data_IF_261478271789
#
_entry.id   IF_261478271789
#
_cell.length_a   1.000
_cell.length_b   1.000
_cell.length_c   1.000
_cell.angle_alpha   90.00
_cell.angle_beta   90.00
_cell.angle_gamma   90.00
#
_symmetry.space_group_name_H-M   'P 1'
#
loop_
_entity.id
_entity.type
_entity.pdbx_description
1 polymer ?
#
# COMPACT_ATOMS: atom_id res chain seq x y z
N UNK A 1 -6.91 25.12 42.57
CA UNK A 1 -7.22 24.25 41.62
C UNK A 1 -6.77 23.37 41.04
N UNK A 2 -6.31 22.11 41.06
CA UNK A 2 -5.82 21.18 40.78
C UNK A 2 -6.32 21.06 39.20
N UNK A 3 -5.51 20.87 38.04
CA UNK A 3 -5.94 20.35 36.65
C UNK A 3 -7.64 19.31 36.63
N UNK A 4 -7.42 18.70 37.56
CA UNK A 4 -8.94 17.34 37.16
C UNK A 4 -9.32 18.34 37.86
N UNK A 5 -9.84 19.15 38.80
CA UNK A 5 -10.82 20.02 39.47
C UNK A 5 -11.39 20.98 38.32
N UNK A 6 -10.67 21.62 37.55
CA UNK A 6 -10.93 22.70 37.15
C UNK A 6 -11.44 21.66 35.75
N UNK A 7 -11.37 20.41 34.96
CA UNK A 7 -12.08 19.40 34.25
C UNK A 7 -13.22 19.22 35.12
N UNK A 8 -13.34 18.59 36.25
CA UNK A 8 -14.77 18.13 36.67
C UNK A 8 -15.63 19.14 37.14
N UNK A 9 -14.76 21.00 37.03
CA UNK A 9 -16.30 21.49 37.42
C UNK A 9 -16.53 22.01 36.08
N UNK A 10 -15.97 21.95 35.08
CA UNK A 10 -16.41 22.13 33.36
C UNK A 10 -17.24 20.85 32.81
N UNK A 11 -16.71 20.15 32.91
CA UNK A 11 -17.99 18.44 32.64
C UNK A 11 -19.39 18.56 33.99
N UNK A 12 -18.92 18.94 35.14
CA UNK A 12 -20.51 19.26 35.51
C UNK A 12 -21.22 20.10 35.16
N UNK A 13 -20.48 20.99 35.04
CA UNK A 13 -21.94 22.34 33.97
C UNK A 13 -22.16 22.05 32.94
N UNK A 14 -21.00 21.10 31.87
CA UNK A 14 -21.72 20.47 30.58
C UNK A 14 -22.21 19.09 30.95
N UNK A 15 -23.75 19.02 31.09
CA UNK A 15 -24.47 17.59 31.31
C UNK A 15 -24.16 16.98 30.16
N UNK A 16 -23.68 17.12 29.09
CA UNK A 16 -22.98 16.42 27.77
C UNK A 16 -22.33 16.84 26.73
N UNK A 17 -21.47 15.11 27.21
CA UNK A 17 -20.20 15.36 26.60
C UNK A 17 -19.48 13.88 26.43
N UNK A 18 -18.58 13.78 25.35
CA UNK A 18 -18.41 12.95 24.73
C UNK A 18 -16.81 12.85 25.15
N UNK A 19 -15.93 11.20 25.99
CA UNK A 19 -15.12 11.28 26.35
C UNK A 19 -14.15 10.18 25.32
N UNK A 20 -13.42 10.10 24.49
CA UNK A 20 -12.49 9.18 23.57
C UNK A 20 -11.21 9.22 24.36
N UNK A 21 -11.10 7.86 25.00
CA UNK A 21 -9.83 7.51 25.49
C UNK A 21 -9.58 6.05 24.77
N UNK A 22 -8.20 6.35 23.84
CA UNK A 22 -7.87 5.80 22.34
C UNK A 22 -6.83 4.61 23.31
N UNK A 23 -6.49 4.03 23.10
CA UNK A 23 -5.09 2.76 23.24
C UNK A 23 -4.72 3.14 24.54
N UNK A 24 -5.59 2.37 25.57
CA UNK A 24 -5.32 2.39 27.06
C UNK A 24 -4.21 1.26 27.32
N UNK A 25 -3.17 1.16 27.85
CA UNK A 25 -2.26 0.23 28.36
C UNK A 25 -2.20 -0.31 30.09
N UNK A 26 -3.17 0.96 30.98
CA UNK A 26 -2.82 0.46 32.58
C UNK A 26 -4.49 0.86 33.19
N UNK A 27 -4.93 0.80 34.05
CA UNK A 27 -6.59 1.24 35.44
C UNK A 27 -6.09 2.60 34.58
N UNK A 28 -6.98 3.42 34.39
CA UNK A 28 -7.41 4.72 34.44
C UNK A 28 -8.44 5.25 35.27
N UNK A 29 -8.08 6.15 36.79
CA UNK A 29 -9.01 6.16 37.39
C UNK A 29 -9.75 7.48 36.93
N UNK A 30 -10.89 7.72 36.04
CA UNK A 30 -11.81 8.97 35.86
C UNK A 30 -11.57 9.69 36.44
N UNK A 31 -12.02 9.43 37.92
CA UNK A 31 -12.23 10.44 38.78
C UNK A 31 -10.93 11.52 39.15
N UNK A 32 -9.68 10.76 39.12
CA UNK A 32 -8.41 11.55 39.23
C UNK A 32 -8.50 12.25 37.70
N UNK A 33 -8.43 11.91 36.88
CA UNK A 33 -8.08 12.48 35.53
C UNK A 33 -9.30 14.00 35.63
N UNK A 34 -10.56 14.07 36.36
CA UNK A 34 -11.50 14.77 36.74
C UNK A 34 -12.86 14.95 35.49
N UNK A 35 -12.98 13.53 35.57
CA UNK A 35 -13.98 12.93 34.93
C UNK A 35 -15.37 12.56 35.85
N UNK A 36 -16.01 13.18 36.09
CA UNK A 36 -17.06 12.93 36.35
C UNK A 36 -18.15 11.46 36.59
N UNK A 37 -17.72 10.70 37.34
CA UNK A 37 -18.88 9.70 37.27
C UNK A 37 -20.46 9.76 36.35
N UNK A 38 -21.01 8.62 35.71
CA UNK A 38 -22.46 9.04 35.08
C UNK A 38 -23.37 8.90 36.32
N UNK A 39 -24.09 9.56 36.67
CA UNK A 39 -25.58 9.70 37.89
C UNK A 39 -26.42 9.40 37.03
N UNK A 40 -26.99 8.81 36.20
CA UNK A 40 -27.98 9.09 35.40
C UNK A 40 -28.79 10.27 34.89
N UNK A 41 -28.13 11.43 35.39
CA UNK A 41 -29.09 12.67 35.29
C UNK A 41 -28.40 13.25 33.50
N UNK A 42 -27.21 12.42 33.71
CA UNK A 42 -26.37 13.14 32.51
C UNK A 42 -26.34 12.20 31.22
N UNK A 43 -26.42 12.40 29.89
CA UNK A 43 -26.24 11.89 28.52
C UNK A 43 -24.72 11.45 27.95
N UNK A 44 -24.04 11.36 28.95
CA UNK A 44 -22.43 11.82 28.52
C UNK A 44 -21.98 10.31 28.43
N UNK A 45 -20.69 9.88 27.14
CA UNK A 45 -20.60 8.83 27.32
C UNK A 45 -19.28 8.88 27.33
N UNK A 46 -18.10 7.52 27.78
CA UNK A 46 -16.99 7.93 27.81
C UNK A 46 -16.58 6.27 27.23
N UNK A 47 -16.04 6.76 25.78
CA UNK A 47 -15.91 5.53 25.24
C UNK A 47 -14.01 4.92 25.26
N UNK A 48 -13.69 3.88 25.08
CA UNK A 48 -12.35 3.46 25.46
C UNK A 48 -11.80 2.12 24.83
N UNK A 49 -10.77 1.98 24.27
CA UNK A 49 -10.47 0.87 23.33
C UNK A 49 -9.23 0.75 24.04
N UNK A 50 -8.79 -0.59 23.89
CA UNK A 50 -7.64 -1.38 24.41
C UNK A 50 -7.84 -3.03 23.84
N UNK A 51 -6.27 -3.40 23.70
CA UNK A 51 -5.56 -4.63 23.19
C UNK A 51 -5.53 -5.44 24.15
N UNK A 52 -5.24 -4.72 25.22
CA UNK A 52 -5.05 -5.79 26.23
C UNK A 52 -6.67 -6.27 27.56
N UNK A 53 -6.78 -8.01 27.39
CA UNK A 53 -7.76 -8.08 28.28
C UNK A 53 -7.92 -7.61 29.68
N UNK A 54 -6.43 -7.95 30.44
CA UNK A 54 -6.06 -6.91 31.81
C UNK A 54 -6.48 -5.79 32.34
N UNK A 55 -6.25 -4.87 31.00
CA UNK A 55 -7.04 -4.10 30.99
C UNK A 55 -8.12 -3.85 31.14
N UNK A 56 -9.19 -4.47 29.66
CA UNK A 56 -10.76 -4.31 29.86
C UNK A 56 -10.79 -5.26 30.99
N UNK A 57 -10.55 -6.04 31.77
CA UNK A 57 -11.71 -6.83 33.02
C UNK A 57 -11.16 -5.75 33.82
N UNK A 58 -9.94 -4.85 34.45
CA UNK A 58 -10.08 -3.63 35.10
C UNK A 58 -10.29 -2.54 34.98
N UNK A 59 -11.36 -2.36 34.01
CA UNK A 59 -12.19 -0.93 33.68
C UNK A 59 -13.55 -1.61 33.32
N UNK A 60 -14.25 -1.56 34.48
CA UNK A 60 -15.74 -1.77 34.76
C UNK A 60 -16.47 -0.91 33.85
N UNK A 61 -17.33 -1.76 32.75
CA UNK A 61 -17.92 -1.03 31.83
C UNK A 61 -19.20 -1.51 31.74
N UNK A 62 -19.97 -0.54 31.67
CA UNK A 62 -21.90 -0.72 31.22
C UNK A 62 -21.83 -1.36 29.93
N UNK A 63 -20.82 -1.22 28.69
CA UNK A 63 -21.20 -1.96 27.60
C UNK A 63 -20.18 -1.87 27.02
N UNK A 64 -20.16 -3.87 26.46
CA UNK A 64 -18.67 -4.38 26.11
C UNK A 64 -19.43 -4.39 24.69
N UNK A 65 -18.20 -4.00 23.87
CA UNK A 65 -17.82 -4.28 22.48
C UNK A 65 -16.64 -4.90 22.07
N UNK A 66 -16.84 -6.04 21.67
CA UNK A 66 -15.83 -6.75 21.54
C UNK A 66 -15.71 -6.83 19.59
N UNK A 67 -14.60 -6.24 19.05
CA UNK A 67 -13.54 -6.24 18.31
C UNK A 67 -13.12 -6.86 17.52
N UNK A 68 -13.81 -8.00 17.25
CA UNK A 68 -13.33 -9.30 16.94
C UNK A 68 -14.16 -9.87 15.58
N UNK A 69 -13.15 -10.61 14.53
CA UNK A 69 -13.27 -11.72 13.64
C UNK A 69 -14.16 -12.69 13.69
N UNK A 70 -15.19 -12.59 13.81
CA UNK A 70 -16.16 -14.07 13.78
C UNK A 70 -15.75 -14.95 13.02
N UNK A 71 -15.22 -15.88 12.41
CA UNK A 71 -15.99 -17.02 11.48
C UNK A 71 -15.69 -16.95 10.38
N UNK A 72 -14.74 -16.10 9.67
CA UNK A 72 -14.44 -16.50 8.32
C UNK A 72 -13.53 -17.56 7.63
N UNK A 73 -13.98 -18.36 6.98
CA UNK A 73 -13.27 -19.45 6.33
C UNK A 73 -11.59 -18.48 5.85
N UNK A 74 -11.12 -19.12 6.37
CA UNK A 74 -9.14 -18.51 5.87
C UNK A 74 -8.89 -18.74 5.03
N UNK A 75 -8.42 -18.46 4.09
CA UNK A 75 -7.61 -18.82 3.18
C UNK A 75 -5.98 -19.24 3.36
N UNK A 76 -5.90 -20.42 3.61
CA UNK A 76 -4.56 -21.26 4.27
C UNK A 76 -3.26 -20.71 3.55
N UNK A 77 -3.43 -19.96 1.96
CA UNK A 77 -2.77 -19.59 1.63
C UNK A 77 -1.82 -18.27 1.39
N UNK A 78 -2.43 -17.53 2.06
CA UNK A 78 -1.72 -15.75 2.47
C UNK A 78 -1.32 -15.55 4.26
N UNK A 79 -2.05 -16.95 5.19
CA UNK A 79 -1.86 -16.75 6.39
C UNK A 79 -0.39 -16.97 6.80
N UNK A 80 0.60 -18.10 6.21
CA UNK A 80 1.72 -18.35 6.50
C UNK A 80 2.57 -16.78 6.27
N UNK A 81 2.31 -16.31 4.65
CA UNK A 81 2.83 -15.45 4.41
C UNK A 81 2.86 -14.13 5.59
N UNK A 82 1.20 -13.54 5.83
CA UNK A 82 1.33 -12.89 6.26
C UNK A 82 1.76 -12.99 8.24
N UNK A 83 2.35 -14.21 8.63
CA UNK A 83 2.60 -14.31 10.13
C UNK A 83 4.26 -14.11 9.72
N UNK A 84 4.77 -14.49 9.04
CA UNK A 84 6.18 -14.31 8.19
C UNK A 84 6.50 -12.61 8.38
N UNK A 85 5.88 -11.62 6.93
CA UNK A 85 5.97 -10.51 7.84
C UNK A 85 6.08 -9.80 9.29
N UNK A 86 4.85 -10.32 9.63
CA UNK A 86 4.31 -9.88 11.10
C UNK A 86 5.71 -9.83 12.36
N UNK A 87 5.90 -11.05 11.76
CA UNK A 87 7.66 -11.79 12.74
C UNK A 87 8.28 -10.83 12.29
N UNK A 88 8.94 -10.39 11.29
CA UNK A 88 9.98 -9.31 10.83
C UNK A 88 9.72 -7.94 11.33
N UNK A 89 8.12 -7.71 11.32
CA UNK A 89 8.43 -6.34 12.39
C UNK A 89 8.50 -5.95 13.11
N UNK A 90 8.50 -7.60 14.29
CA UNK A 90 9.10 -7.35 15.75
C UNK A 90 8.02 -6.55 16.79
N UNK A 91 7.03 -6.36 16.75
CA UNK A 91 6.11 -5.23 17.08
C UNK A 91 4.36 -5.13 16.59
N UNK A 92 4.22 -6.41 16.16
CA UNK A 92 2.38 -6.08 15.29
C UNK A 92 1.69 -6.87 16.44
N UNK A 93 -0.15 -6.13 16.88
CA UNK A 93 -0.60 -7.06 17.41
C UNK A 93 -0.33 -8.78 16.96
N UNK A 94 -0.83 -9.94 17.82
CA UNK A 94 -0.92 -11.52 17.32
C UNK A 94 -1.79 -11.59 16.13
N UNK A 95 -2.95 -10.78 16.01
CA UNK A 95 -4.00 -10.89 15.59
C UNK A 95 -3.73 -10.27 14.07
N UNK A 96 -2.74 -9.26 13.77
CA UNK A 96 -2.32 -8.55 12.51
C UNK A 96 -2.53 -9.28 11.58
N UNK A 97 -1.71 -10.45 11.39
CA UNK A 97 -1.66 -11.51 10.43
C UNK A 97 -2.99 -12.04 10.04
N UNK A 98 -3.70 -12.31 10.78
CA UNK A 98 -4.99 -12.90 10.59
C UNK A 98 -6.14 -11.62 10.02
N UNK A 99 -5.96 -10.74 10.50
CA UNK A 99 -7.04 -9.45 10.04
C UNK A 99 -6.19 -8.84 8.45
N UNK A 100 -4.86 -9.14 8.08
CA UNK A 100 -4.30 -8.63 6.66
C UNK A 100 -4.78 -10.24 5.77
N UNK A 101 -4.46 -11.00 6.18
CA UNK A 101 -5.34 -12.43 5.14
C UNK A 101 -6.77 -12.46 4.93
N UNK A 102 -7.05 -12.12 5.72
CA UNK A 102 -8.93 -11.74 5.78
C UNK A 102 -9.38 -10.41 4.94
N UNK A 103 -8.93 -9.35 4.95
CA UNK A 103 -9.09 -8.21 4.11
C UNK A 103 -8.13 -8.31 2.62
N UNK A 104 -7.29 -9.08 2.53
CA UNK A 104 -6.58 -9.79 0.84
C UNK A 104 -7.45 -10.81 0.43
N UNK A 105 -8.44 -11.75 1.29
CA UNK A 105 -9.11 -12.67 0.97
C UNK A 105 -10.71 -11.55 0.85
N UNK A 106 -11.30 -11.07 1.27
CA UNK A 106 -11.99 -10.29 1.18
C UNK A 106 -12.31 -9.11 -0.42
N UNK A 107 -11.03 -8.88 -1.10
CA UNK A 107 -10.69 -8.71 -2.62
C UNK A 107 -12.12 -9.30 -3.55
N UNK A 108 -12.65 -9.03 -3.69
CA UNK A 108 -13.52 -9.65 -4.56
C UNK A 108 -13.70 -10.84 -6.10
N UNK A 109 -11.89 -10.35 -6.71
CA UNK A 109 -11.74 -11.22 -7.22
C UNK A 109 -10.00 -10.82 -7.75
N UNK A 110 -9.78 -11.46 -8.93
CA UNK A 110 -8.41 -11.88 -9.13
C UNK A 110 -7.66 -10.89 -9.55
N UNK A 111 -8.87 -9.88 -10.43
CA UNK A 111 -8.15 -8.35 -11.06
C UNK A 111 -7.86 -7.92 -10.25
N UNK A 112 -8.78 -7.98 -8.71
CA UNK A 112 -8.61 -6.39 -7.76
C UNK A 112 -7.33 -6.70 -7.08
N UNK A 113 -7.00 -8.21 -6.81
CA UNK A 113 -5.87 -8.65 -6.00
C UNK A 113 -4.79 -8.27 -6.64
N UNK A 114 -4.83 -8.05 -8.19
CA UNK A 114 -3.59 -7.73 -8.85
C UNK A 114 -3.36 -6.32 -8.98
N UNK A 115 -4.40 -5.47 -8.69
CA UNK A 115 -4.16 -4.49 -8.82
C UNK A 115 -3.56 -3.74 -7.60
N UNK A 116 -3.82 -4.05 -6.72
CA UNK A 116 -2.87 -4.57 -4.84
C UNK A 116 -2.03 -5.19 -4.99
N UNK A 117 -1.45 -5.95 -5.63
CA UNK A 117 0.04 -6.47 -6.06
C UNK A 117 0.11 -5.14 -6.79
N UNK A 118 -0.04 -4.47 -7.68
CA UNK A 118 0.21 -3.83 -8.70
C UNK A 118 1.61 -3.04 -7.73
N UNK A 119 0.80 -2.17 -7.34
CA UNK A 119 0.58 -0.67 -5.90
C UNK A 119 1.95 -1.27 -5.47
N UNK A 120 2.52 -2.78 -4.75
CA UNK A 120 3.69 -2.91 -4.80
C UNK A 120 4.97 -2.76 -5.02
N UNK A 121 5.12 -2.40 -6.68
CA UNK A 121 5.84 -1.76 -7.18
C UNK A 121 6.37 -0.38 -7.04
N UNK A 122 5.51 0.41 -6.22
CA UNK A 122 6.06 1.93 -5.53
C UNK A 122 6.85 1.48 -4.26
N UNK A 123 7.46 2.64 -3.93
CA UNK A 123 8.15 2.77 -2.74
C UNK A 123 7.59 2.61 -1.27
N UNK A 124 8.01 2.76 -0.18
CA UNK A 124 7.22 3.02 1.01
C UNK A 124 7.01 4.32 1.11
N UNK A 125 5.63 4.62 1.40
CA UNK A 125 4.88 6.12 2.07
C UNK A 125 5.15 6.48 0.54
N UNK A 126 5.46 6.32 -0.59
CA UNK A 126 4.87 7.05 -1.44
C UNK A 126 3.73 7.32 -1.77
N UNK A 127 3.48 8.88 -2.12
CA UNK A 127 1.99 9.34 -2.61
C UNK A 127 1.91 8.99 -3.97
N UNK A 128 1.39 8.09 -4.11
CA UNK A 128 0.60 7.51 -6.00
C UNK A 128 -0.12 8.62 -6.17
N UNK A 129 -0.26 9.00 -7.55
CA UNK A 129 -1.04 9.79 -7.91
C UNK A 129 -2.02 8.50 -8.66
N UNK A 130 -3.63 8.93 -7.97
CA UNK A 130 -4.50 8.15 -8.30
C UNK A 130 -4.87 7.82 -10.09
N UNK A 131 -4.51 9.17 -11.02
CA UNK A 131 -5.08 9.20 -12.44
C UNK A 131 -3.96 8.61 -12.95
N UNK A 132 -2.65 8.36 -12.95
CA UNK A 132 -1.41 7.61 -13.10
C UNK A 132 -1.98 6.09 -12.76
N UNK A 133 -2.26 5.80 -11.96
CA UNK A 133 -2.01 4.32 -11.10
C UNK A 133 -3.48 3.44 -12.01
N UNK A 134 -3.96 4.45 -12.02
CA UNK A 134 -5.53 3.72 -13.60
C UNK A 134 -5.16 3.73 -14.37
N UNK A 135 -3.92 4.68 -15.16
CA UNK A 135 -3.74 4.60 -16.22
C UNK A 135 -2.52 3.48 -16.96
N UNK A 136 -1.99 3.12 -15.70
CA UNK A 136 -1.34 2.13 -15.50
C UNK A 136 -1.70 0.74 -15.87
N UNK A 137 -2.55 0.50 -15.00
CA UNK A 137 -3.65 -0.74 -15.03
C UNK A 137 -4.70 -0.61 -16.25
N UNK A 138 -5.00 0.40 -16.96
CA UNK A 138 -5.75 0.21 -18.34
C UNK A 138 -4.62 -0.38 -19.16
N UNK A 139 -3.14 0.34 -19.20
CA UNK A 139 -2.06 0.00 -20.37
C UNK A 139 -1.42 -1.30 -19.81
N UNK A 140 -2.22 -1.48 -18.74
CA UNK A 140 -1.51 -3.26 -18.24
C UNK A 140 -2.87 -3.76 -18.94
N UNK A 141 -3.83 -3.79 -19.43
CA UNK A 141 -5.21 -3.97 -20.11
C UNK A 141 -6.15 -4.92 -18.49
N UNK A 142 -5.41 -4.33 -17.16
CA UNK A 142 -6.08 -5.61 -16.08
C UNK A 142 -7.74 -4.30 -16.24
N UNK A 143 -7.80 -2.83 -16.53
CA UNK A 143 -9.00 -2.40 -16.83
C UNK A 143 -9.14 -2.36 -18.53
N UNK A 144 -9.80 -3.63 -19.43
CA UNK A 144 -10.16 -3.49 -20.41
C UNK A 144 -11.62 -4.26 -20.72
N UNK A 145 -12.29 -3.43 -20.42
CA UNK A 145 -13.87 -4.07 -21.37
C UNK A 145 -14.08 -2.70 -22.24
N UNK A 146 -14.83 -3.38 -23.56
CA UNK A 146 -15.71 -2.41 -24.50
C UNK A 146 -16.33 -1.53 -23.62
N UNK A 147 -15.52 -0.25 -24.06
CA UNK A 147 -16.40 1.05 -23.43
C UNK A 147 -15.36 2.26 -23.73
N UNK A 148 -15.66 3.52 -22.78
CA UNK A 148 -14.90 4.42 -23.43
C UNK A 148 -13.98 4.72 -21.92
N UNK A 149 -13.35 5.50 -22.49
CA UNK A 149 -11.76 5.62 -21.36
C UNK A 149 -12.31 6.35 -20.46
N UNK A 150 -13.51 7.01 -19.84
CA UNK A 150 -13.98 7.36 -18.85
C UNK A 150 -14.17 6.41 -18.37
N UNK A 151 -15.42 5.11 -18.99
CA UNK A 151 -15.79 4.48 -18.37
C UNK A 151 -14.61 3.57 -17.55
N UNK A 152 -13.44 3.34 -18.38
CA UNK A 152 -12.40 2.69 -17.30
C UNK A 152 -11.46 3.52 -16.69
N UNK A 153 -11.54 4.60 -16.55
CA UNK A 153 -11.22 5.68 -15.31
C UNK A 153 -12.44 5.23 -14.14
N UNK A 154 -13.34 5.43 -14.52
CA UNK A 154 -14.73 5.05 -13.36
C UNK A 154 -14.63 3.86 -12.61
N UNK A 155 -14.60 3.18 -13.54
CA UNK A 155 -13.99 1.32 -12.98
C UNK A 155 -12.75 1.24 -12.12
N UNK A 156 -11.77 2.13 -12.55
CA UNK A 156 -10.48 2.35 -11.80
C UNK A 156 -10.45 2.74 -10.79
N UNK A 157 -11.47 3.53 -10.53
CA UNK A 157 -11.97 4.55 -9.26
C UNK A 157 -12.65 3.59 -8.33
N UNK A 158 -13.66 3.07 -9.07
CA UNK A 158 -14.76 2.00 -8.35
C UNK A 158 -13.33 1.35 -7.69
N UNK A 159 -12.45 0.47 -8.65
CA UNK A 159 -11.75 -0.92 -7.48
C UNK A 159 -10.52 -0.37 -6.44
N UNK A 160 -10.19 1.13 -6.81
CA UNK A 160 -9.56 1.70 -5.48
C UNK A 160 -10.30 2.00 -4.17
N UNK A 161 -11.38 2.49 -4.53
CA UNK A 161 -12.74 2.47 -3.71
C UNK A 161 -12.56 0.93 -2.63
N UNK A 162 -12.63 -0.15 -3.70
CA UNK A 162 -12.85 -1.62 -2.68
C UNK A 162 -11.51 -1.92 -2.42
N UNK A 163 -10.39 -1.41 -2.96
CA UNK A 163 -9.02 -1.39 -2.09
C UNK A 163 -8.93 -0.83 -0.48
N UNK A 164 -9.49 0.52 -0.53
CA UNK A 164 -9.87 1.33 0.14
C UNK A 164 -10.74 0.89 1.29
N UNK A 165 -11.62 0.46 0.87
CA UNK A 165 -12.62 -0.21 1.76
C UNK A 165 -12.12 -1.58 2.56
N UNK A 166 -11.24 -2.14 1.99
CA UNK A 166 -10.35 -3.68 2.52
C UNK A 166 -9.04 -3.19 2.94
N UNK A 167 -8.93 -1.84 3.41
CA UNK A 167 -7.51 -0.90 4.13
C UNK A 167 -6.64 -1.70 3.77
N UNK A 168 -6.86 -2.01 2.34
CA UNK A 168 -5.10 -1.99 1.56
C UNK A 168 -4.48 -1.21 1.44
N UNK A 169 -5.01 -0.36 1.26
CA UNK A 169 -4.72 1.28 0.51
C UNK A 169 -5.20 2.11 1.33
N UNK A 170 -4.92 3.66 1.18
CA UNK A 170 -5.63 4.39 1.96
C UNK A 170 -5.29 5.80 1.23
N UNK A 171 -6.19 6.86 1.35
CA UNK A 171 -6.09 8.16 1.01
C UNK A 171 -5.35 8.90 1.65
N UNK A 172 -4.49 9.79 1.08
CA UNK A 172 -3.27 10.49 1.95
C UNK A 172 -3.90 12.34 2.73
N UNK A 173 -4.97 12.53 1.33
CA UNK A 173 -5.57 13.60 1.34
C UNK A 173 -7.00 13.54 0.99
N UNK A 174 -7.83 14.57 1.77
CA UNK A 174 -9.78 14.63 1.50
C UNK A 174 -10.07 14.94 0.20
N UNK A 175 -8.79 15.02 -0.94
CA UNK A 175 -9.07 15.30 -2.04
C UNK A 175 -9.00 14.23 -3.23
N UNK A 176 -8.38 12.95 -2.75
CA UNK A 176 -8.55 11.66 -3.13
C UNK A 176 -7.47 11.20 -4.19
N UNK A 177 -6.79 12.62 -4.19
CA UNK A 177 -6.13 12.36 -5.97
C UNK A 177 -4.83 11.53 -5.54
N UNK A 178 -4.51 10.88 -3.92
CA UNK A 178 -3.43 10.46 -3.77
C UNK A 178 -3.61 9.37 -2.83
N UNK A 179 -3.09 8.10 -2.96
CA UNK A 179 -3.36 6.72 -2.24
C UNK A 179 -2.05 6.41 -1.98
N UNK A 180 -1.27 5.75 -0.38
CA UNK A 180 -0.39 5.43 -0.62
C UNK A 180 -0.96 3.50 0.43
N UNK A 181 0.25 3.02 0.21
CA UNK A 181 0.25 1.16 0.80
C UNK A 181 0.88 1.29 2.35
N UNK A 182 -0.04 1.11 3.02
CA UNK A 182 1.19 1.23 4.54
C UNK A 182 2.31 -0.28 4.22
N UNK A 183 3.55 0.21 5.02
CA UNK A 183 4.48 -0.60 4.85
C UNK A 183 4.37 -2.23 4.74
N UNK A 184 3.55 -2.35 6.32
CA UNK A 184 3.36 -3.70 5.99
C UNK A 184 2.70 -4.47 4.99
N UNK A 185 1.64 -4.05 4.87
CA UNK A 185 0.96 -4.20 3.47
C UNK A 185 1.40 -4.41 2.23
N UNK A 186 2.38 -3.70 1.52
CA UNK A 186 3.13 -3.37 1.03
C UNK A 186 4.47 -4.56 0.99
N UNK A 187 4.78 -5.07 2.37
CA UNK A 187 5.78 -6.31 2.76
C UNK A 187 5.04 -7.81 2.59
N UNK A 188 3.61 -7.51 2.24
CA UNK A 188 2.74 -8.58 2.31
C UNK A 188 2.55 -8.67 0.84
N UNK A 189 2.28 -8.10 0.20
CA UNK A 189 2.30 -7.57 -1.68
C UNK A 189 3.47 -8.54 -2.27
N UNK A 190 4.77 -7.83 -1.65
CA UNK A 190 6.02 -8.23 -2.23
C UNK A 190 6.10 -9.65 -1.58
N UNK A 191 6.17 -10.42 -0.67
CA UNK A 191 6.15 -11.32 -0.22
C UNK A 191 5.44 -12.28 -1.53
N UNK A 192 4.06 -11.91 -1.55
CA UNK A 192 3.22 -12.61 -2.32
C UNK A 192 3.60 -12.74 -4.04
N UNK A 193 4.36 -11.76 -4.20
CA UNK A 193 4.71 -11.28 -5.78
C UNK A 193 6.26 -12.43 -6.26
N UNK A 194 6.78 -12.84 -5.09
CA UNK A 194 7.83 -13.90 -4.69
C UNK A 194 7.74 -15.18 -5.34
N UNK A 195 6.52 -15.70 -5.65
CA UNK A 195 5.57 -16.44 -6.07
C UNK A 195 5.01 -16.31 -7.10
N UNK A 196 4.65 -16.83 -8.73
CA UNK A 196 4.25 -16.31 -9.64
C UNK A 196 2.37 -15.77 -9.25
N UNK A 197 2.31 -14.24 -9.99
CA UNK A 197 3.14 -13.47 -10.69
C UNK A 197 4.38 -13.00 -9.86
N UNK A 198 5.11 -13.27 -10.58
CA UNK A 198 6.61 -12.96 -9.98
C UNK A 198 7.28 -11.23 -10.42
N UNK A 199 7.54 -10.48 -9.48
CA UNK A 199 7.77 -9.25 -9.69
C UNK A 199 8.85 -8.99 -8.68
N UNK A 200 9.86 -8.40 -9.57
CA UNK A 200 11.22 -8.14 -8.93
C UNK A 200 10.96 -6.61 -8.67
N UNK A 201 11.16 -5.70 -6.70
CA UNK A 201 10.70 -5.04 -6.50
C UNK A 201 11.99 -4.30 -5.66
N UNK A 202 12.72 -3.51 -6.20
CA UNK A 202 14.43 -2.54 -5.82
C UNK A 202 13.83 -1.32 -5.88
N UNK A 203 13.12 -0.63 -5.05
CA UNK A 203 12.85 0.66 -4.82
C UNK A 203 13.49 1.10 -3.71
N UNK A 204 14.21 2.68 -3.99
CA UNK A 204 14.58 3.51 -2.72
C UNK A 204 16.08 2.68 -2.24
N UNK A 205 16.63 1.45 -2.85
CA UNK A 205 17.69 1.20 -2.30
C UNK A 205 18.89 1.81 -2.96
N UNK A 206 19.49 3.02 -3.33
CA UNK A 206 20.64 3.55 -3.72
C UNK A 206 21.36 2.76 -4.43
N UNK A 207 20.73 1.91 -4.94
CA UNK A 207 21.71 1.03 -6.14
C UNK A 207 22.25 1.90 -7.48
N UNK A 208 23.68 1.72 -7.70
CA UNK A 208 24.14 2.54 -8.75
C UNK A 208 24.20 1.26 -9.74
N UNK A 209 24.37 0.54 -9.33
CA UNK A 209 24.30 -0.71 -10.81
C UNK A 209 23.09 -0.89 -10.82
N UNK A 210 23.11 -1.52 -12.30
CA UNK A 210 21.83 -2.48 -12.47
C UNK A 210 21.84 -3.55 -11.80
N UNK A 211 20.57 -4.45 -11.93
CA UNK A 211 20.51 -6.28 -11.40
C UNK A 211 21.57 -6.88 -12.09
N UNK A 212 22.01 -7.41 -11.76
CA UNK A 212 22.71 -8.75 -12.74
C UNK A 212 21.68 -9.68 -13.18
N UNK A 213 22.49 -9.76 -14.65
CA UNK A 213 21.90 -10.47 -15.56
C UNK A 213 20.94 -11.79 -15.26
N UNK A 214 21.61 -12.71 -14.07
CA UNK A 214 20.74 -14.11 -13.45
C UNK A 214 19.44 -13.58 -12.85
N UNK A 215 19.29 -12.60 -12.50
CA UNK A 215 18.14 -12.13 -11.78
C UNK A 215 17.20 -11.29 -12.77
N UNK A 216 17.45 -11.23 -13.93
CA UNK A 216 16.69 -11.04 -14.89
C UNK A 216 15.52 -12.30 -15.71
N UNK A 217 14.80 -13.07 -14.65
CA UNK A 217 14.55 -14.50 -14.99
C UNK A 217 13.05 -14.26 -16.02
N UNK A 218 13.28 -15.64 -16.74
CA UNK A 218 12.13 -15.35 -17.77
C UNK A 218 10.56 -15.15 -17.20
N UNK A 219 10.26 -15.70 -16.02
CA UNK A 219 9.24 -15.73 -15.84
C UNK A 219 8.71 -14.13 -14.90
N UNK A 220 9.58 -13.06 -15.19
CA UNK A 220 9.62 -11.73 -14.69
C UNK A 220 8.25 -11.28 -15.07
N UNK A 221 7.42 -10.59 -14.31
CA UNK A 221 6.13 -10.50 -15.09
C UNK A 221 6.33 -8.40 -14.88
N UNK A 222 6.57 -8.12 -13.65
CA UNK A 222 6.76 -7.17 -12.92
C UNK A 222 7.93 -6.74 -12.55
N UNK A 223 8.56 -5.10 -13.53
CA UNK A 223 9.92 -4.88 -12.35
C UNK A 223 9.72 -3.04 -12.47
N UNK A 224 10.00 -3.28 -10.97
CA UNK A 224 10.06 -1.69 -10.33
C UNK A 224 11.68 -1.47 -10.02
N UNK A 225 11.88 -0.35 -10.27
CA UNK A 225 13.49 -0.56 -9.73
C UNK A 225 13.56 1.62 -9.64
N UNK A 226 12.64 2.23 -9.21
CA UNK A 226 12.51 3.09 -8.86
C UNK A 226 13.24 3.57 -7.85
N UNK A 227 13.76 5.43 -7.73
CA UNK A 227 14.50 5.53 -7.17
C UNK A 227 15.77 5.45 -6.49
N UNK A 228 16.68 5.06 -7.03
CA UNK A 228 17.83 4.34 -7.49
C UNK A 228 18.69 5.32 -7.75
N UNK A 229 20.09 5.26 -7.81
CA UNK A 229 20.84 6.29 -8.56
C UNK A 229 21.46 5.35 -9.59
N UNK A 230 20.72 4.25 -10.33
CA UNK A 230 21.61 3.53 -11.78
C UNK A 230 21.51 4.49 -12.88
N UNK A 231 22.39 4.84 -13.67
CA UNK A 231 22.92 5.28 -14.53
C UNK A 231 22.94 4.34 -16.23
N UNK A 232 23.74 3.53 -16.02
CA UNK A 232 23.58 2.24 -16.70
C UNK A 232 22.80 1.09 -16.87
N UNK A 233 21.93 1.27 -18.08
CA UNK A 233 21.90 -0.57 -17.86
C UNK A 233 22.16 -1.08 -18.55
N UNK A 234 22.81 -2.37 -18.64
CA UNK A 234 23.66 -3.17 -19.30
C UNK A 234 23.11 -4.42 -19.52
N UNK A 235 23.86 -5.28 -20.57
CA UNK A 235 23.62 -6.79 -20.69
C UNK A 235 22.06 -6.89 -21.34
N UNK A 236 21.92 -8.13 -22.10
CA UNK A 236 20.65 -8.65 -22.70
C UNK A 236 19.87 -9.33 -21.99
N UNK A 237 18.87 -8.44 -20.54
CA UNK A 237 17.98 -9.13 -19.84
C UNK A 237 16.74 -10.21 -20.92
N UNK A 238 16.88 -11.63 -20.39
CA UNK A 238 15.75 -12.47 -20.82
C UNK A 238 14.31 -12.46 -20.41
N UNK A 239 13.97 -11.18 -20.43
CA UNK A 239 12.45 -11.63 -19.74
C UNK A 239 11.21 -11.08 -20.52
N UNK A 240 10.98 -12.62 -21.48
CA UNK A 240 9.78 -12.61 -22.44
C UNK A 240 8.35 -12.31 -21.73
N UNK A 241 8.35 -12.15 -20.71
CA UNK A 241 6.68 -12.14 -20.03
C UNK A 241 6.94 -10.69 -18.44
N UNK A 242 7.67 -9.62 -19.60
CA UNK A 242 7.79 -8.43 -18.39
C UNK A 242 6.88 -7.44 -19.11
N UNK A 243 5.93 -7.23 -18.41
CA UNK A 243 4.61 -6.10 -18.69
C UNK A 243 5.06 -4.65 -17.84
N UNK A 244 5.32 -4.91 -17.42
CA UNK A 244 5.81 -3.01 -17.10
C UNK A 244 7.47 -3.36 -16.08
N UNK A 245 7.61 -2.32 -16.59
CA UNK A 245 8.91 -1.93 -16.30
C UNK A 245 8.89 -0.29 -16.07
N UNK A 246 9.17 -0.09 -14.56
CA UNK A 246 9.31 1.27 -14.06
C UNK A 246 10.52 1.65 -13.55
N UNK A 247 11.48 2.83 -14.27
CA UNK A 247 12.24 3.31 -13.98
C UNK A 247 12.56 4.75 -13.03
N UNK A 248 11.72 5.21 -12.86
CA UNK A 248 11.17 6.39 -12.51
C UNK A 248 12.17 6.92 -11.42
N UNK A 249 12.84 8.15 -11.87
CA UNK A 249 13.54 8.75 -10.49
C UNK A 249 15.40 8.10 -10.28
N UNK A 250 15.68 7.22 -12.03
CA UNK A 250 16.80 6.67 -11.45
C UNK A 250 18.05 7.91 -12.48
N UNK A 251 19.17 7.50 -11.68
CA UNK A 251 20.31 8.54 -12.15
C UNK A 251 20.48 9.65 -11.40
N UNK A 252 21.13 10.75 -11.21
CA UNK A 252 21.46 12.17 -10.66
C UNK A 252 20.66 13.25 -11.79
N UNK A 253 20.89 14.53 -10.60
CA UNK A 253 20.06 15.95 -11.25
C UNK A 253 20.78 16.09 -12.44
N UNK A 254 22.17 15.39 -12.63
CA UNK A 254 23.22 16.04 -13.93
C UNK A 254 23.69 14.97 -14.76
N UNK A 255 22.66 13.56 -15.04
CA UNK A 255 23.44 12.58 -15.61
C UNK A 255 22.08 11.49 -16.12
N UNK A 256 22.06 11.74 -17.73
CA UNK A 256 21.18 10.95 -18.54
C UNK A 256 21.25 9.53 -17.94
N UNK A 257 20.58 8.54 -18.15
CA UNK A 257 20.27 7.08 -17.58
C UNK A 257 20.23 6.50 -19.48
N UNK A 258 21.54 5.46 -19.21
CA UNK A 258 21.62 5.07 -20.64
C UNK A 258 21.48 3.59 -20.67
N UNK A 259 20.77 3.00 -21.58
CA UNK A 259 20.95 1.55 -22.18
C UNK A 259 21.50 1.19 -23.04
N UNK A 260 21.69 -0.13 -23.19
CA UNK A 260 22.69 -1.37 -24.26
C UNK A 260 21.57 -0.96 -25.05
N UNK A 261 22.58 -1.05 -26.77
CA UNK A 261 21.76 -1.55 -27.56
C UNK A 261 20.67 -2.78 -27.61
N UNK A 262 21.16 -3.61 -26.71
CA UNK A 262 20.43 -5.11 -26.28
C UNK A 262 19.15 -4.91 -25.04
N UNK A 263 19.39 -4.36 -24.44
CA UNK A 263 18.31 -3.92 -22.92
C UNK A 263 17.29 -4.56 -23.57
N UNK A 264 16.24 -3.70 -24.37
CA UNK A 264 15.17 -4.09 -24.70
C UNK A 264 14.31 -5.14 -25.66
N UNK A 265 15.92 -5.70 -25.95
CA UNK A 265 15.54 -7.11 -27.27
C UNK A 265 14.68 -8.05 -26.83
N UNK A 266 14.61 -8.86 -25.75
CA UNK A 266 13.62 -9.82 -24.96
C UNK A 266 12.00 -9.34 -24.22
N UNK A 267 12.18 -8.17 -24.65
CA UNK A 267 11.03 -7.44 -23.49
C UNK A 267 9.79 -6.98 -24.91
N UNK A 268 9.49 -8.12 -25.55
CA UNK A 268 8.58 -8.18 -26.51
C UNK A 268 6.66 -7.76 -25.85
N UNK A 269 6.82 -8.17 -25.29
CA UNK A 269 5.51 -8.37 -24.11
C UNK A 269 5.58 -6.93 -23.02
N UNK A 270 5.72 -5.92 -23.52
CA UNK A 270 6.39 -4.96 -22.08
C UNK A 270 5.18 -4.44 -22.55
N UNK A 271 4.25 -3.39 -22.02
CA UNK A 271 3.10 -2.75 -22.22
C UNK A 271 3.10 -1.62 -21.36
N UNK A 272 3.85 -1.38 -20.02
CA UNK A 272 4.24 -0.19 -19.30
C UNK A 272 5.66 0.15 -19.22
N UNK A 273 6.13 0.95 -19.36
CA UNK A 273 7.63 1.50 -19.53
C UNK A 273 7.54 3.46 -18.97
N UNK A 274 8.12 3.38 -17.85
CA UNK A 274 7.96 4.80 -16.75
C UNK A 274 9.57 5.03 -16.84
N UNK A 275 9.56 6.02 -17.84
CA UNK A 275 11.22 6.87 -17.75
C UNK A 275 11.38 7.82 -17.52
N UNK A 276 10.22 8.59 -16.19
CA UNK A 276 9.80 9.66 -15.90
C UNK A 276 11.25 10.11 -14.90
N UNK A 277 11.62 11.38 -15.09
CA UNK A 277 12.46 12.08 -13.94
C UNK A 277 13.79 11.39 -14.30
N UNK A 278 14.48 10.64 -15.27
CA UNK A 278 15.61 10.27 -15.61
C UNK A 278 16.78 10.84 -16.33
N UNK A 279 16.80 11.86 -17.10
CA UNK A 279 17.27 12.77 -17.76
C UNK A 279 17.52 12.47 -19.18
N UNK A 280 16.80 11.30 -19.67
CA UNK A 280 16.49 10.96 -21.30
C UNK A 280 16.71 11.34 -22.03
N UNK A 281 17.37 12.01 -23.06
CA UNK A 281 17.47 12.90 -24.44
C UNK A 281 16.63 12.20 -25.42
N UNK A 282 17.57 10.80 -25.68
CA UNK A 282 16.80 10.24 -26.62
C UNK A 282 16.44 8.35 -26.32
N UNK A 283 15.19 8.23 -26.66
CA UNK A 283 14.91 6.89 -26.41
C UNK A 283 15.91 5.75 -27.24
N UNK A 284 16.36 4.44 -26.27
CA UNK A 284 17.31 3.37 -27.35
C UNK A 284 16.79 3.06 -28.56
N UNK A 285 17.68 2.35 -29.40
CA UNK A 285 17.54 1.74 -30.83
C UNK A 285 15.97 1.10 -30.62
N UNK A 286 16.47 0.11 -29.94
CA UNK A 286 15.80 -1.14 -29.70
C UNK A 286 14.38 -0.56 -28.78
N UNK A 287 14.09 0.61 -29.03
CA UNK A 287 12.59 0.97 -28.40
C UNK A 287 11.42 0.17 -29.38
N UNK A 288 11.73 0.32 -30.55
CA UNK A 288 10.86 -0.36 -31.47
C UNK A 288 10.56 -1.66 -31.37
N UNK A 289 11.03 -2.73 -30.57
CA UNK A 289 11.15 -3.87 -30.39
C UNK A 289 9.95 -4.51 -29.21
N UNK A 290 9.88 -3.05 -28.45
CA UNK A 290 8.46 -2.83 -27.93
C UNK A 290 6.94 -2.93 -28.64
N UNK A 291 6.61 -3.49 -29.26
CA UNK A 291 5.49 -4.19 -30.04
C UNK A 291 4.17 -3.66 -29.76
N UNK A 292 4.05 -4.15 -28.07
CA UNK A 292 3.01 -4.34 -27.37
C UNK A 292 3.14 -2.91 -26.63
N UNK A 293 3.90 -2.16 -26.79
CA UNK A 293 3.44 -1.02 -25.25
C UNK A 293 2.62 -0.12 -25.56
N UNK A 294 1.93 0.18 -24.62
CA UNK A 294 0.59 0.89 -24.28
C UNK A 294 0.92 2.18 -23.93
N UNK A 295 1.75 1.84 -22.79
CA UNK A 295 2.39 3.39 -22.44
C UNK A 295 3.49 3.58 -22.26
N UNK A 296 3.76 4.58 -23.04
CA UNK A 296 5.59 5.08 -22.33
C UNK A 296 5.33 6.36 -21.62
N UNK A 297 6.26 7.05 -20.36
CA UNK A 297 5.70 7.89 -19.53
C UNK A 297 7.13 8.81 -19.81
N UNK A 298 7.40 9.53 -19.96
CA UNK A 298 8.44 10.22 -20.10
C UNK A 298 8.35 11.96 -19.17
N UNK A 299 7.82 11.90 -18.23
CA UNK A 299 7.26 12.94 -17.07
C UNK A 299 8.64 13.58 -16.74
N UNK A 300 8.79 14.81 -16.84
CA UNK A 300 10.00 15.64 -16.26
C UNK A 300 11.76 14.98 -16.46
N UNK A 301 12.39 14.97 -18.08
CA UNK A 301 13.04 14.03 -18.20
C UNK A 301 14.15 15.38 -18.83
#
# INVERSE_FOLDING_TARGET
>A
MNRAQVLHEAFGRRKNFIIILDDIWERVSLQNVGIPEPDGSNVSKVVWTTSSMNVFNSMESEKEIKVGAEDVIMSTEIQPIAKQVAKECGRLPDKFPLLISRNYNWLSNDKIRAYFLYCALYPEDHQILVDVLIEYWMAEGLINEEGSIQTEKDKGHAYLKELKDACMIESIRDDDKYVRMHDLIRDLAINITREPPLFMVKVGLRLEESPKEEEWVESLQRVSLMRNDIKAFSGQPNCPQLSTLLLHHNGTKYSEITFSDTFFKHMHNLKVLDLSNTGIKSLPNLISVLVNLQALILTKC
#
